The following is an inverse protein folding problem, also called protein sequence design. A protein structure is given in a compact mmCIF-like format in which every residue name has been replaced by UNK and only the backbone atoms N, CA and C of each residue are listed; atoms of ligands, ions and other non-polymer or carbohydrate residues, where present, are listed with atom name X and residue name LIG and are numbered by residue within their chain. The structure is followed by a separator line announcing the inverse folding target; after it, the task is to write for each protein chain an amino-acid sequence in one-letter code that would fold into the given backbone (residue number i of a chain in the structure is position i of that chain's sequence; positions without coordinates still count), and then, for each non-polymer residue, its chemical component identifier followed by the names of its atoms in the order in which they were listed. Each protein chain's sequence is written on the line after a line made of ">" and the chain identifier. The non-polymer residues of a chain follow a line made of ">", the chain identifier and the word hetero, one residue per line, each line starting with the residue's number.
data_IF_411123868983
#
_entry.id   IF_411123868983
#
_cell.length_a   1.000
_cell.length_b   1.000
_cell.length_c   1.000
_cell.angle_alpha   90.00
_cell.angle_beta   90.00
_cell.angle_gamma   90.00
#
_symmetry.space_group_name_H-M   'P 1'
#
loop_
_entity.id
_entity.type
_entity.pdbx_description
1 polymer ?
#
# COMPACT_ATOMS: atom_id res chain seq x y z
N UNK A 1 37.83 22.77 36.18
CA UNK A 1 37.72 21.96 36.85
C UNK A 1 36.07 21.26 37.50
N UNK A 2 35.89 21.94 38.73
CA UNK A 2 34.07 21.22 38.99
C UNK A 2 33.44 21.95 38.08
N UNK A 3 33.57 23.62 37.57
CA UNK A 3 32.19 23.69 36.57
C UNK A 3 31.95 23.13 35.13
N UNK A 4 33.51 22.25 34.71
CA UNK A 4 33.31 21.32 33.41
C UNK A 4 32.70 20.43 33.91
N UNK A 5 32.66 19.74 34.69
CA UNK A 5 32.23 18.16 35.52
C UNK A 5 30.57 18.76 35.34
N UNK A 6 30.07 19.74 36.11
CA UNK A 6 28.98 20.44 36.22
C UNK A 6 28.14 20.72 34.96
N UNK A 7 28.79 21.42 33.77
CA UNK A 7 28.12 21.41 32.78
C UNK A 7 28.20 19.81 31.82
N UNK A 8 29.27 19.08 31.95
CA UNK A 8 29.03 17.35 31.33
C UNK A 8 28.13 17.03 32.06
N UNK A 9 27.75 16.89 33.14
CA UNK A 9 26.63 16.10 33.94
C UNK A 9 25.39 16.89 33.70
N UNK A 10 24.74 18.09 33.12
CA UNK A 10 23.99 19.05 32.86
C UNK A 10 23.44 18.37 31.70
N UNK A 11 24.52 18.22 30.59
CA UNK A 11 24.23 17.71 29.41
C UNK A 11 23.85 16.26 29.40
N UNK A 12 24.57 15.52 29.73
CA UNK A 12 24.21 14.02 30.44
C UNK A 12 22.90 13.79 30.44
N UNK A 13 22.49 14.48 32.15
CA UNK A 13 21.37 14.41 32.49
C UNK A 13 19.79 15.25 31.36
N UNK A 14 20.41 16.54 30.72
CA UNK A 14 19.26 16.70 29.29
C UNK A 14 19.32 15.62 28.22
N UNK A 15 20.29 14.36 27.84
CA UNK A 15 19.88 13.57 27.00
C UNK A 15 19.22 12.56 27.30
N UNK A 16 18.82 12.31 28.78
CA UNK A 16 17.90 11.38 28.93
C UNK A 16 16.41 11.79 29.36
N UNK A 17 16.12 13.05 28.84
CA UNK A 17 14.43 13.91 29.04
C UNK A 17 14.56 13.65 27.82
N UNK A 18 15.04 13.67 26.59
CA UNK A 18 14.13 13.12 25.50
C UNK A 18 13.67 11.97 25.11
N UNK A 19 12.49 11.26 25.82
CA UNK A 19 12.15 9.96 25.21
C UNK A 19 11.43 10.21 24.18
N UNK A 20 11.24 10.03 23.03
CA UNK A 20 10.41 9.84 21.99
C UNK A 20 9.85 8.80 22.19
N UNK A 21 8.25 9.09 21.99
CA UNK A 21 7.18 8.15 21.92
C UNK A 21 7.38 7.42 20.73
N UNK A 22 7.62 6.12 21.40
CA UNK A 22 7.98 5.11 20.18
C UNK A 22 6.40 4.34 19.86
N UNK A 23 5.43 5.07 18.98
CA UNK A 23 4.66 4.36 18.33
C UNK A 23 4.53 2.68 17.90
N UNK A 24 4.56 1.78 19.29
CA UNK A 24 4.85 0.52 18.67
C UNK A 24 3.27 -0.18 18.63
N UNK A 25 3.18 -0.87 17.24
CA UNK A 25 2.01 -1.66 16.81
C UNK A 25 1.57 -2.31 18.15
N UNK A 26 0.72 -1.67 18.84
CA UNK A 26 0.17 -3.45 19.64
C UNK A 26 -1.54 -3.16 19.53
N UNK A 27 -1.17 -4.72 18.78
CA UNK A 27 -2.33 -5.64 18.18
C UNK A 27 -2.87 -6.52 19.44
N UNK A 28 -4.47 -5.59 19.81
CA UNK A 28 -5.41 -6.62 20.48
C UNK A 28 -5.57 -7.90 19.82
N UNK A 29 -5.23 -9.44 20.42
CA UNK A 29 -5.31 -10.59 20.07
C UNK A 29 -6.96 -10.26 19.50
N UNK A 30 -7.71 -10.31 18.62
CA UNK A 30 -9.05 -10.59 18.05
C UNK A 30 -9.21 -11.73 17.56
N UNK A 31 -10.13 -12.70 17.63
CA UNK A 31 -10.83 -14.21 17.33
C UNK A 31 -11.11 -13.47 15.58
N UNK A 32 -11.46 -14.90 14.78
CA UNK A 32 -11.73 -14.88 13.47
C UNK A 32 -13.08 -14.03 13.27
N UNK A 33 -13.57 -14.74 14.13
CA UNK A 33 -15.38 -14.09 13.92
C UNK A 33 -15.21 -12.63 13.90
N UNK A 34 -14.54 -12.11 14.99
CA UNK A 34 -14.74 -10.15 15.88
C UNK A 34 -14.02 -9.92 14.35
N UNK A 35 -12.95 -9.86 13.93
CA UNK A 35 -12.43 -9.41 12.81
C UNK A 35 -13.22 -9.70 11.54
N UNK A 36 -13.84 -10.45 11.43
CA UNK A 36 -14.55 -10.58 10.64
C UNK A 36 -16.18 -9.69 10.72
N UNK A 37 -16.10 -9.72 11.71
CA UNK A 37 -17.48 -9.24 11.80
C UNK A 37 -17.20 -7.15 11.53
N UNK A 38 -16.10 -6.66 12.32
CA UNK A 38 -15.71 -5.35 11.84
C UNK A 38 -15.01 -5.22 10.67
N UNK A 39 -14.49 -6.00 9.71
CA UNK A 39 -14.04 -5.72 8.32
C UNK A 39 -15.15 -5.85 7.34
N UNK A 40 -15.30 -4.68 6.42
CA UNK A 40 -16.10 -5.12 5.32
C UNK A 40 -15.88 -6.00 4.26
N UNK A 41 -14.88 -6.31 3.80
CA UNK A 41 -14.53 -7.46 2.64
C UNK A 41 -13.02 -8.18 3.20
N UNK A 42 -13.68 -9.14 3.32
CA UNK A 42 -12.60 -10.55 3.23
C UNK A 42 -12.70 -11.58 2.18
N UNK A 43 -10.94 -11.56 1.82
CA UNK A 43 -11.19 -12.34 0.37
C UNK A 43 -9.37 -13.06 0.35
N UNK A 44 -9.38 -14.20 -0.15
CA UNK A 44 -8.25 -15.24 -0.44
C UNK A 44 -7.77 -14.20 -2.16
N UNK A 45 -7.00 -13.55 -1.93
CA UNK A 45 -6.22 -13.33 -3.16
C UNK A 45 -4.68 -13.72 -3.60
N UNK A 46 -4.23 -13.53 -4.56
CA UNK A 46 -2.73 -13.78 -4.82
C UNK A 46 -2.17 -11.52 -5.17
N UNK A 47 -1.18 -11.53 -4.89
CA UNK A 47 -0.50 -10.21 -4.92
C UNK A 47 -0.33 -10.13 -6.46
N UNK A 48 -0.34 -9.64 -7.45
CA UNK A 48 0.02 -9.18 -8.83
C UNK A 48 0.67 -8.11 -8.26
N UNK A 49 0.53 -7.45 -8.05
CA UNK A 49 1.60 -6.21 -7.91
C UNK A 49 1.92 -5.17 -7.17
N UNK A 50 2.94 -4.84 -6.15
CA UNK A 50 2.52 -3.46 -4.86
C UNK A 50 3.31 -2.27 -5.19
N UNK A 51 2.81 -1.23 -5.36
CA UNK A 51 3.49 0.02 -5.16
C UNK A 51 3.39 0.95 -3.96
N UNK A 52 4.61 1.42 -3.89
CA UNK A 52 4.94 2.24 -2.98
C UNK A 52 4.75 3.84 -3.73
N UNK A 53 3.12 4.91 -3.13
CA UNK A 53 3.30 5.93 -4.00
C UNK A 53 2.60 7.00 -2.04
N UNK A 54 3.52 8.47 -2.21
CA UNK A 54 2.75 9.19 -1.38
C UNK A 54 2.35 8.82 -0.40
N UNK A 55 3.81 8.36 0.31
CA UNK A 55 3.48 7.40 1.74
C UNK A 55 2.41 6.48 2.04
N UNK A 56 1.80 5.91 0.88
CA UNK A 56 1.17 4.72 1.19
C UNK A 56 1.45 3.64 -0.09
N UNK A 57 1.14 2.31 0.28
CA UNK A 57 1.07 1.04 -0.35
C UNK A 57 0.28 0.88 -0.77
N UNK A 58 0.34 0.58 -2.39
CA UNK A 58 -0.92 -0.08 -3.14
C UNK A 58 -0.80 -1.44 -3.61
N UNK A 59 -1.26 -2.27 -2.94
CA UNK A 59 -1.53 -3.43 -3.56
C UNK A 59 -2.61 -4.19 -4.12
N UNK A 60 -2.52 -4.61 -5.76
CA UNK A 60 -3.20 -5.10 -6.72
C UNK A 60 -3.19 -7.02 -6.40
N UNK A 61 -4.61 -7.33 -5.98
CA UNK A 61 -4.84 -8.82 -6.14
C UNK A 61 -5.64 -9.07 -6.79
N UNK A 62 -5.41 -10.80 -7.55
CA UNK A 62 -5.93 -11.23 -8.14
C UNK A 62 -7.05 -12.22 -7.14
N UNK A 63 -8.36 -11.95 -6.86
CA UNK A 63 -9.17 -12.53 -5.74
C UNK A 63 -9.55 -14.29 -6.42
N UNK A 64 -9.16 -15.20 -5.83
CA UNK A 64 -9.50 -16.53 -5.85
C UNK A 64 -11.07 -16.76 -5.39
N UNK A 65 -10.91 -16.69 -3.78
CA UNK A 65 -12.01 -16.61 -2.97
C UNK A 65 -12.93 -15.33 -2.45
N UNK A 66 -13.48 -15.28 -2.34
CA UNK A 66 -14.46 -14.08 -1.38
C UNK A 66 -15.36 -14.52 -0.39
N UNK A 67 -15.22 -14.19 1.01
CA UNK A 67 -15.50 -14.53 2.36
C UNK A 67 -16.51 -13.18 2.84
N UNK A 68 -16.88 -12.20 2.10
CA UNK A 68 -17.69 -10.94 2.41
C UNK A 68 -17.34 -9.76 1.59
N UNK A 69 -18.20 -9.57 1.30
CA UNK A 69 -18.56 -7.64 0.94
C UNK A 69 -18.13 -7.58 -0.85
N UNK A 70 -17.55 -8.26 -1.46
CA UNK A 70 -17.30 -8.25 -3.08
C UNK A 70 -17.91 -9.42 -3.80
N UNK A 71 -17.35 -8.71 -4.95
CA UNK A 71 -17.99 -10.20 -6.13
C UNK A 71 -16.70 -9.86 -7.63
N UNK A 72 -15.69 -8.84 -6.92
CA UNK A 72 -14.76 -8.43 -8.20
C UNK A 72 -13.39 -9.23 -7.88
N UNK A 73 -13.19 -9.54 -9.89
CA UNK A 73 -11.85 -10.54 -9.57
C UNK A 73 -10.85 -10.37 -9.05
N UNK A 74 -10.32 -8.68 -9.13
CA UNK A 74 -9.06 -7.84 -8.61
C UNK A 74 -9.76 -7.13 -7.89
N UNK A 75 -8.90 -6.48 -7.10
CA UNK A 75 -8.90 -5.29 -5.75
C UNK A 75 -7.93 -5.00 -5.32
N UNK A 76 -7.82 -3.57 -5.21
CA UNK A 76 -6.95 -2.93 -4.61
C UNK A 76 -6.80 -2.88 -3.19
N UNK A 77 -6.14 -3.20 -2.34
CA UNK A 77 -5.69 -2.41 -0.99
C UNK A 77 -4.65 -1.72 -0.95
N UNK A 78 -5.02 -0.69 0.15
CA UNK A 78 -4.22 0.26 0.66
C UNK A 78 -3.92 0.38 2.09
N UNK A 79 -2.08 0.39 2.28
CA UNK A 79 -1.82 0.43 3.35
C UNK A 79 -0.96 1.53 4.01
N UNK A 80 -1.24 2.17 5.01
CA UNK A 80 -0.38 3.73 5.84
C UNK A 80 0.91 3.13 5.98
N UNK A 81 1.69 4.00 6.11
CA UNK A 81 3.48 3.84 6.52
C UNK A 81 3.07 4.03 8.12
N UNK A 82 3.60 2.70 8.61
CA UNK A 82 3.67 3.43 9.90
C UNK A 82 3.79 1.87 11.05
N UNK A 83 3.86 1.78 12.14
CA UNK A 83 3.98 0.61 12.80
C UNK A 83 3.28 -0.58 12.84
N UNK A 84 1.73 -0.19 12.54
CA UNK A 84 0.72 -1.32 11.86
C UNK A 84 0.67 -1.62 10.39
N UNK A 85 1.54 -1.19 9.25
CA UNK A 85 1.45 -1.38 8.29
C UNK A 85 1.74 -3.07 7.78
N UNK A 86 1.16 -3.63 7.03
CA UNK A 86 1.02 -5.18 6.54
C UNK A 86 1.80 -4.75 5.47
N UNK A 87 2.99 -5.67 5.19
CA UNK A 87 3.49 -5.74 3.74
C UNK A 87 3.09 -7.14 3.86
N UNK A 88 3.11 -6.80 2.15
CA UNK A 88 2.31 -7.59 0.97
C UNK A 88 4.05 -8.05 0.31
N UNK A 89 4.29 -9.45 -0.49
CA UNK A 89 5.20 -9.65 -1.53
C UNK A 89 4.56 -9.88 -2.98
N UNK A 90 4.94 -9.35 -3.69
CA UNK A 90 4.56 -9.78 -4.96
C UNK A 90 4.63 -11.60 -5.57
N UNK A 91 3.45 -11.76 -6.36
CA UNK A 91 3.14 -12.78 -6.14
C UNK A 91 2.64 -14.27 -4.91
N UNK A 92 2.49 -13.52 -3.52
CA UNK A 92 2.74 -14.30 -2.26
C UNK A 92 0.45 -14.47 -2.59
N UNK A 93 0.28 -15.18 -1.71
CA UNK A 93 -1.36 -15.40 -1.47
C UNK A 93 -1.37 -15.16 0.11
N UNK A 94 -2.29 -14.79 0.18
CA UNK A 94 -3.38 -14.03 1.63
C UNK A 94 -4.54 -14.26 1.68
N UNK A 95 -5.05 -14.31 2.76
CA UNK A 95 -6.22 -14.40 3.84
C UNK A 95 -6.34 -12.69 3.72
N UNK A 96 -6.95 -11.63 3.20
CA UNK A 96 -6.95 -10.25 3.31
C UNK A 96 -8.42 -10.29 4.40
N UNK A 97 -8.13 -8.97 5.25
CA UNK A 97 -9.14 -8.79 6.26
C UNK A 97 -8.98 -7.03 5.87
N UNK A 98 -9.99 -6.45 5.28
CA UNK A 98 -10.08 -4.58 4.70
C UNK A 98 -11.24 -4.07 5.21
N UNK A 99 -11.17 -2.88 5.39
CA UNK A 99 -12.28 -2.19 6.00
C UNK A 99 -11.87 -0.76 4.92
N UNK A 100 -13.23 -0.07 4.33
CA UNK A 100 -13.48 1.09 3.94
C UNK A 100 -12.74 2.48 4.54
N UNK A 101 -11.87 2.89 4.10
CA UNK A 101 -11.48 4.27 4.94
C UNK A 101 -11.34 5.40 3.77
N UNK A 102 -11.97 6.28 4.68
CA UNK A 102 -11.83 7.42 3.20
C UNK A 102 -13.02 7.44 2.36
N UNK A 103 -12.27 7.71 1.23
CA UNK A 103 -12.72 7.86 -0.26
C UNK A 103 -12.92 6.98 -0.72
N UNK A 104 -13.73 5.63 0.03
CA UNK A 104 -13.96 4.34 -0.04
C UNK A 104 -12.66 3.55 -0.42
N UNK A 105 -11.59 3.56 -0.15
CA UNK A 105 -10.20 3.07 -0.16
C UNK A 105 -10.67 1.92 0.55
N UNK A 106 -9.98 0.63 0.15
CA UNK A 106 -10.17 -0.11 1.21
C UNK A 106 -8.45 -0.49 1.90
N UNK A 107 -8.93 -0.61 2.96
CA UNK A 107 -7.49 -0.19 4.05
C UNK A 107 -7.56 -1.96 4.64
N UNK A 108 -6.49 -2.02 4.71
CA UNK A 108 -5.79 -3.16 5.95
C UNK A 108 -4.67 -2.74 6.62
N UNK A 109 -4.54 -3.78 7.83
CA UNK A 109 -2.93 -2.93 8.86
C UNK A 109 -2.70 -4.86 9.25
N UNK A 110 -1.61 -4.57 10.27
CA UNK A 110 -1.15 -5.81 11.11
C UNK A 110 -2.20 -6.54 11.88
N UNK A 111 -3.41 -5.54 12.13
CA UNK A 111 -4.22 -5.85 13.27
C UNK A 111 -5.60 -6.05 13.10
N UNK A 112 -5.61 -6.18 11.62
CA UNK A 112 -7.05 -6.29 10.62
C UNK A 112 -7.35 -7.90 10.44
N UNK A 113 -6.17 -8.86 11.04
CA UNK A 113 -6.52 -10.12 10.67
C UNK A 113 -5.62 -11.12 9.26
N UNK A 114 -5.54 -10.15 8.24
CA UNK A 114 -4.86 -10.43 7.18
C UNK A 114 -3.46 -11.17 7.56
N UNK A 115 -3.26 -12.13 7.21
CA UNK A 115 -2.08 -13.02 7.16
C UNK A 115 -2.14 -13.70 5.74
N UNK A 116 -0.61 -14.36 5.67
CA UNK A 116 -0.53 -15.62 4.40
C UNK A 116 -1.42 -16.10 4.30
N UNK A 117 -1.37 -17.53 3.37
CA UNK A 117 -2.44 -18.13 2.97
C UNK A 117 -1.96 -19.40 3.52
N UNK A 118 -0.83 -19.67 3.75
CA UNK A 118 0.13 -20.47 4.43
C UNK A 118 0.03 -20.80 6.06
N UNK A 119 -0.39 -19.52 6.49
CA UNK A 119 -0.54 -19.88 7.57
C UNK A 119 -1.84 -19.78 8.62
N UNK A 120 -2.65 -19.46 7.44
CA UNK A 120 -4.21 -19.54 7.44
C UNK A 120 -5.17 -20.57 7.79
N UNK A 121 -4.89 -21.49 7.77
CA UNK A 121 -5.63 -22.49 7.92
C UNK A 121 -6.69 -22.72 9.21
N UNK A 122 -6.21 -22.11 10.29
CA UNK A 122 -6.86 -22.17 11.35
C UNK A 122 -8.15 -21.06 11.28
N UNK A 123 -7.55 -19.89 10.68
CA UNK A 123 -8.97 -18.45 10.13
C UNK A 123 -10.01 -19.06 9.19
N UNK A 124 -9.32 -19.49 8.33
CA UNK A 124 -9.66 -20.50 6.73
C UNK A 124 -11.28 -21.38 7.62
N UNK A 125 -10.77 -22.46 8.71
CA UNK A 125 -11.64 -23.38 8.70
C UNK A 125 -12.62 -22.31 9.97
N UNK A 126 -12.27 -21.97 10.73
CA UNK A 126 -13.18 -20.97 11.51
C UNK A 126 -14.15 -20.05 10.39
N UNK A 127 -13.76 -19.53 9.43
CA UNK A 127 -14.68 -18.41 8.59
C UNK A 127 -15.14 -19.51 7.68
N UNK A 128 -15.11 -20.42 7.46
CA UNK A 128 -15.91 -22.05 7.08
C UNK A 128 -17.11 -22.36 7.76
N UNK A 129 -17.20 -22.22 9.21
CA UNK A 129 -18.33 -22.23 9.85
C UNK A 129 -19.27 -21.10 10.03
N UNK A 130 -18.49 -19.65 9.65
CA UNK A 130 -19.39 -18.24 9.89
C UNK A 130 -19.65 -17.82 8.26
N UNK A 131 -19.41 -18.31 7.73
CA UNK A 131 -19.70 -17.71 6.15
C UNK A 131 -19.09 -19.39 4.75
N UNK A 132 -20.60 -18.66 4.12
CA UNK A 132 -19.66 -19.59 2.59
C UNK A 132 -19.18 -18.40 1.75
N UNK A 133 -18.11 -19.18 1.43
CA UNK A 133 -17.10 -18.73 0.35
C UNK A 133 -17.60 -18.58 -1.36
N UNK A 134 -17.24 -17.82 -2.11
CA UNK A 134 -17.82 -17.56 -3.37
C UNK A 134 -16.59 -17.22 -4.41
N UNK A 135 -16.70 -17.58 -5.41
CA UNK A 135 -15.94 -17.25 -6.53
C UNK A 135 -16.70 -15.47 -7.12
N UNK A 136 -15.39 -15.35 -7.23
CA UNK A 136 -15.84 -13.61 -8.22
C UNK A 136 -16.47 -13.60 -9.25
N UNK A 137 -17.94 -13.14 -9.24
CA UNK A 137 -18.45 -13.53 -10.53
C UNK A 137 -18.92 -11.80 -11.74
N UNK A 138 -18.12 -10.35 -10.70
CA UNK A 138 -17.74 -9.36 -11.09
C UNK A 138 -16.33 -9.30 -12.11
N UNK A 139 -15.80 -9.59 -13.36
CA UNK A 139 -14.42 -9.74 -14.03
C UNK A 139 -13.99 -8.37 -14.50
N UNK A 140 -13.15 -7.74 -13.46
CA UNK A 140 -12.63 -6.46 -13.49
C UNK A 140 -10.89 -6.57 -13.64
N UNK A 141 -10.12 -5.42 -14.65
CA UNK A 141 -8.99 -5.36 -14.80
C UNK A 141 -8.58 -3.57 -14.14
N UNK A 142 -8.16 -3.92 -13.06
CA UNK A 142 -7.28 -2.93 -12.19
C UNK A 142 -5.86 -2.27 -12.20
N UNK A 143 -4.94 -3.70 -13.41
CA UNK A 143 -3.45 -3.00 -13.82
C UNK A 143 -3.39 -1.40 -14.61
N UNK A 144 -4.36 -0.92 -15.00
CA UNK A 144 -4.33 0.58 -15.49
C UNK A 144 -4.56 1.52 -14.29
N UNK A 145 -4.98 0.95 -13.00
CA UNK A 145 -5.19 1.66 -11.98
C UNK A 145 -4.13 1.55 -10.99
N UNK A 146 -3.13 0.75 -11.31
CA UNK A 146 -1.49 0.81 -10.67
C UNK A 146 -0.78 1.53 -11.74
N UNK A 147 -1.08 1.81 -12.77
CA UNK A 147 0.24 2.59 -13.51
C UNK A 147 0.85 4.13 -12.90
N UNK A 148 1.90 4.52 -12.72
CA UNK A 148 2.30 5.79 -12.85
C UNK A 148 2.07 6.39 -13.99
N UNK A 149 1.09 7.00 -14.83
CA UNK A 149 1.40 6.88 -15.75
C UNK A 149 1.66 8.75 -15.34
N UNK A 150 2.85 8.79 -16.44
CA UNK A 150 3.13 10.58 -16.40
C UNK A 150 2.03 11.14 -16.46
N UNK A 151 1.56 11.85 -15.37
CA UNK A 151 0.47 13.26 -15.77
C UNK A 151 0.62 13.43 -17.20
N UNK A 152 -0.59 13.60 -17.33
CA UNK A 152 -0.99 14.22 -19.17
C UNK A 152 -0.50 14.75 -19.49
N UNK A 153 -0.33 16.10 -18.57
CA UNK A 153 0.85 17.25 -18.07
C UNK A 153 2.37 17.23 -18.60
N UNK A 154 3.08 16.07 -17.98
CA UNK A 154 4.17 15.66 -18.16
C UNK A 154 4.32 15.20 -19.72
N UNK A 155 3.36 14.43 -20.05
CA UNK A 155 2.96 13.67 -21.18
C UNK A 155 3.58 15.05 -22.56
N UNK A 156 2.63 15.92 -22.09
CA UNK A 156 2.54 16.79 -23.62
C UNK A 156 3.44 17.49 -23.23
N UNK A 157 4.39 18.37 -21.79
CA UNK A 157 5.53 18.63 -21.52
C UNK A 157 6.76 17.95 -22.44
N UNK A 158 7.04 17.06 -22.26
CA UNK A 158 7.86 16.15 -23.09
C UNK A 158 7.71 16.27 -24.42
N UNK A 159 6.39 16.24 -25.10
CA UNK A 159 6.01 16.24 -26.12
C UNK A 159 6.27 17.17 -27.70
N UNK A 160 5.55 18.46 -26.55
CA UNK A 160 5.73 19.87 -27.20
C UNK A 160 7.53 19.88 -26.66
N UNK A 161 8.12 19.85 -25.75
CA UNK A 161 9.91 20.31 -25.58
C UNK A 161 10.78 19.48 -26.78
N UNK A 162 10.14 18.38 -26.99
CA UNK A 162 10.79 17.57 -28.50
C UNK A 162 10.59 18.42 -29.59
N UNK A 163 9.50 18.46 -30.04
CA UNK A 163 9.26 19.00 -31.04
C UNK A 163 10.14 20.35 -31.36
N UNK A 164 9.84 21.17 -30.39
CA UNK A 164 10.83 22.70 -30.75
C UNK A 164 12.37 22.48 -30.59
N UNK A 165 12.73 21.28 -30.36
CA UNK A 165 14.34 20.96 -30.13
C UNK A 165 14.43 20.62 -32.04
N UNK A 166 13.32 19.52 -32.64
CA UNK A 166 13.08 19.15 -33.42
C UNK A 166 13.36 20.50 -34.59
N UNK A 167 12.82 21.61 -34.60
CA UNK A 167 12.62 23.10 -34.88
C UNK A 167 13.53 23.29 -35.17
N UNK A 168 14.13 23.71 -33.91
CA UNK A 168 15.56 24.73 -34.10
C UNK A 168 16.50 23.73 -34.44
N UNK A 169 16.69 22.47 -34.15
CA UNK A 169 17.66 21.63 -35.29
C UNK A 169 17.76 21.84 -36.48
N UNK A 170 16.68 21.90 -37.02
CA UNK A 170 16.22 22.33 -38.11
C UNK A 170 16.64 23.55 -38.82
N UNK A 171 16.06 24.36 -37.84
CA UNK A 171 16.50 26.02 -37.96
C UNK A 171 17.88 26.11 -37.98
N UNK A 172 18.70 25.42 -37.11
CA UNK A 172 20.35 25.77 -36.79
C UNK A 172 20.66 25.22 -38.26
N UNK A 173 20.60 23.73 -38.40
CA UNK A 173 21.21 23.40 -39.70
C UNK A 173 20.67 24.17 -41.36
N UNK A 174 19.55 24.41 -41.20
CA UNK A 174 19.33 25.59 -42.45
C UNK A 174 20.42 26.67 -42.49
N UNK A 175 20.66 27.15 -41.38
CA UNK A 175 21.35 28.55 -41.56
C UNK A 175 23.27 28.13 -41.52
N UNK A 176 23.00 26.94 -40.95
CA UNK A 176 25.01 26.87 -40.91
C UNK A 176 25.22 26.24 -42.83
N UNK A 177 24.06 25.33 -43.53
CA UNK A 177 23.99 25.36 -45.15
C UNK A 177 23.67 27.24 -45.90
N UNK A 178 23.08 28.39 -45.61
CA UNK A 178 23.06 29.02 -46.24
C UNK A 178 24.12 30.19 -46.22
N UNK A 179 25.43 29.60 -45.16
CA UNK A 179 26.76 30.99 -44.97
C UNK A 179 28.28 29.89 -45.66
#
# INVERSE_FOLDING_TARGET
>A
MKRIVYLLSLVLICSFIFSDKSYACDCTKVSTEDAFQKTDVVFEGKVLEVQEKDGKMKTLFEVKKIWKGTSSSQIIIYTSFGSCTFRFAEGGEYLVFSSYRGEEKLETSMCSGTQRLDEAELKRNALSHIAKESVPTKKVDLKGGMLNGLSWWQVVTLSVGLLLIVVLVIFSVRKTRKK
#
